data_IF_359579935598
#
_entry.id   IF_359579935598
#
_cell.length_a   1.000
_cell.length_b   1.000
_cell.length_c   1.000
_cell.angle_alpha   90.00
_cell.angle_beta   90.00
_cell.angle_gamma   90.00
#
_symmetry.space_group_name_H-M   'P 1'
#
loop_
_entity.id
_entity.type
_entity.pdbx_description
1 polymer ?
#
# COMPACT_ATOMS: atom_id res chain seq x y z
N UNK A 1 6.94 9.31 -6.94
CA UNK A 1 7.80 8.14 -5.98
C UNK A 1 7.79 6.71 -7.60
N UNK A 2 9.03 6.02 -7.50
CA UNK A 2 9.28 4.53 -8.17
C UNK A 2 8.60 3.65 -7.63
N UNK A 3 7.84 2.15 -9.11
CA UNK A 3 6.97 1.87 -8.56
C UNK A 3 7.86 0.51 -7.61
N UNK A 4 8.95 0.20 -7.74
CA UNK A 4 9.89 -0.74 -6.82
C UNK A 4 9.39 -0.28 -5.38
N UNK A 5 9.82 1.06 -4.79
CA UNK A 5 9.58 1.88 -3.49
C UNK A 5 8.09 1.58 -3.31
N UNK A 6 6.67 1.60 -4.24
CA UNK A 6 5.23 1.84 -3.87
C UNK A 6 5.03 0.49 -3.88
N UNK A 7 5.51 -0.76 -4.21
CA UNK A 7 5.68 -1.78 -4.51
C UNK A 7 6.09 -2.60 -3.02
N UNK A 8 6.77 -2.19 -2.57
CA UNK A 8 7.77 -2.45 -1.65
C UNK A 8 8.84 -3.68 -1.90
N UNK A 9 9.31 -4.29 -3.33
CA UNK A 9 9.44 -5.57 -3.75
C UNK A 9 10.74 -5.85 -2.75
N UNK A 10 10.68 -7.07 -2.70
CA UNK A 10 11.88 -7.82 -1.78
C UNK A 10 12.65 -8.28 -2.81
N UNK A 11 13.97 -8.67 -2.28
CA UNK A 11 14.64 -9.37 -3.15
C UNK A 11 13.83 -10.56 -3.44
N UNK A 12 14.44 -11.20 -5.14
CA UNK A 12 13.63 -12.43 -5.96
C UNK A 12 12.55 -12.14 -5.97
N UNK A 13 11.77 -10.84 -6.14
CA UNK A 13 10.13 -10.94 -5.90
C UNK A 13 9.69 -11.63 -7.29
N UNK A 14 8.76 -12.04 -7.36
CA UNK A 14 8.17 -12.33 -8.61
C UNK A 14 6.85 -11.44 -9.05
N UNK A 15 6.66 -10.61 -9.76
CA UNK A 15 5.58 -9.52 -9.92
C UNK A 15 4.40 -10.06 -11.15
N UNK A 16 3.39 -10.44 -10.90
CA UNK A 16 2.72 -11.38 -12.02
C UNK A 16 1.76 -9.62 -12.26
N UNK A 17 1.60 -9.54 -13.68
CA UNK A 17 0.52 -8.06 -13.95
C UNK A 17 -0.19 -8.57 -14.96
N UNK A 18 -1.77 -8.20 -14.47
CA UNK A 18 -3.12 -8.75 -14.87
C UNK A 18 -3.86 -7.42 -15.28
N UNK A 19 -4.61 -7.64 -15.70
CA UNK A 19 -5.52 -7.24 -16.10
C UNK A 19 -5.38 -5.79 -18.10
N UNK A 20 -5.90 -4.96 -17.63
CA UNK A 20 -5.74 -4.07 -18.95
C UNK A 20 -5.42 -2.79 -18.63
N UNK A 21 -5.15 -1.74 -20.03
CA UNK A 21 -4.59 -0.28 -19.73
C UNK A 21 -3.09 -0.15 -19.21
N UNK A 22 -2.44 -0.86 -20.08
CA UNK A 22 -0.65 -1.10 -20.31
C UNK A 22 0.20 -2.12 -19.29
N UNK A 23 -0.50 -3.00 -19.08
CA UNK A 23 0.51 -3.61 -18.39
C UNK A 23 2.12 -3.92 -18.66
N UNK A 24 2.60 -3.97 -20.15
CA UNK A 24 3.57 -4.29 -20.62
C UNK A 24 4.31 -2.81 -20.19
N UNK A 25 3.93 -1.68 -20.91
CA UNK A 25 4.46 -0.52 -20.36
C UNK A 25 5.51 -0.72 -18.66
N UNK A 26 4.19 -0.55 -18.01
CA UNK A 26 4.80 -0.82 -16.11
C UNK A 26 5.58 -1.95 -15.98
N UNK A 27 5.49 -2.89 -16.56
CA UNK A 27 6.42 -4.12 -16.52
C UNK A 27 7.50 -4.07 -16.92
N UNK A 28 7.93 -3.01 -17.86
CA UNK A 28 9.00 -2.60 -18.80
C UNK A 28 9.47 -1.49 -18.02
N UNK A 29 8.96 -0.26 -17.70
CA UNK A 29 8.99 0.48 -16.82
C UNK A 29 9.77 -0.01 -15.74
N UNK A 30 9.04 -0.45 -14.82
CA UNK A 30 9.31 -1.94 -12.96
C UNK A 30 10.80 -2.03 -13.76
N UNK A 31 10.87 -2.88 -14.63
CA UNK A 31 12.38 -3.28 -15.16
C UNK A 31 13.88 -2.30 -14.93
N UNK A 32 13.36 -0.78 -15.82
CA UNK A 32 13.79 -0.21 -16.25
C UNK A 32 14.72 0.54 -14.32
N UNK A 33 13.76 0.55 -13.54
CA UNK A 33 13.89 1.36 -12.25
C UNK A 33 14.61 0.04 -12.03
N UNK A 34 14.53 -1.19 -11.37
CA UNK A 34 15.85 -2.15 -10.93
C UNK A 34 16.52 -1.97 -11.53
N UNK A 35 16.70 -1.95 -12.67
CA UNK A 35 18.08 -2.05 -13.54
C UNK A 35 19.17 -0.33 -13.22
N UNK A 36 18.21 0.76 -13.05
CA UNK A 36 18.68 1.58 -12.50
C UNK A 36 19.72 1.90 -11.58
N UNK A 37 18.25 1.15 -10.16
CA UNK A 37 18.81 0.68 -8.95
C UNK A 37 20.32 -0.33 -8.70
N UNK A 38 20.76 -0.74 -9.97
CA UNK A 38 21.84 -1.95 -10.26
C UNK A 38 21.47 -3.11 -9.48
N UNK A 39 20.13 -3.18 -10.00
CA UNK A 39 19.35 -5.12 -9.55
C UNK A 39 19.64 -5.40 -11.43
N UNK A 40 19.35 -7.01 -11.16
CA UNK A 40 19.28 -7.42 -12.33
C UNK A 40 17.73 -8.13 -12.63
N UNK A 41 17.31 -7.95 -13.66
CA UNK A 41 15.79 -8.34 -14.04
C UNK A 41 15.63 -9.45 -15.25
N UNK A 42 14.71 -10.27 -15.03
CA UNK A 42 13.88 -11.22 -16.60
C UNK A 42 12.63 -10.25 -16.56
N UNK A 43 12.85 -10.22 -17.48
CA UNK A 43 10.85 -10.12 -17.95
C UNK A 43 10.37 -11.07 -18.57
N UNK A 44 8.95 -11.29 -18.42
CA UNK A 44 8.32 -12.98 -19.16
C UNK A 44 6.93 -12.89 -19.28
N UNK A 45 6.52 -13.95 -20.11
CA UNK A 45 4.97 -13.60 -20.13
C UNK A 45 4.84 -15.02 -20.22
N UNK A 46 3.59 -15.57 -19.62
CA UNK A 46 2.99 -17.09 -19.62
C UNK A 46 1.93 -16.88 -20.53
N UNK A 47 1.70 -15.94 -21.54
CA UNK A 47 0.78 -15.89 -22.13
C UNK A 47 1.52 -15.94 -23.93
N UNK A 48 1.07 -14.41 -24.55
CA UNK A 48 1.36 -14.12 -25.67
C UNK A 48 1.94 -12.63 -25.46
N UNK A 49 2.57 -12.10 -26.18
CA UNK A 49 3.31 -10.67 -26.50
C UNK A 49 2.96 -10.23 -27.92
N UNK A 50 3.16 -9.32 -28.33
CA UNK A 50 3.79 -8.92 -29.68
C UNK A 50 4.81 -9.10 -30.04
N UNK A 51 5.17 -9.50 -31.17
CA UNK A 51 6.68 -9.94 -31.30
C UNK A 51 7.42 -8.52 -31.05
N UNK A 52 6.85 -7.67 -31.66
CA UNK A 52 7.61 -6.30 -31.81
C UNK A 52 7.70 -5.27 -30.42
N UNK A 53 7.32 -6.24 -29.32
CA UNK A 53 7.83 -5.80 -28.19
C UNK A 53 8.77 -6.47 -27.34
N UNK A 54 9.16 -7.31 -28.54
CA UNK A 54 10.89 -8.44 -27.76
C UNK A 54 11.48 -6.98 -27.77
N UNK A 55 12.15 -6.07 -29.11
CA UNK A 55 13.12 -4.82 -28.88
C UNK A 55 12.80 -4.20 -27.56
N UNK A 56 11.84 -4.21 -26.42
CA UNK A 56 11.94 -3.08 -25.25
C UNK A 56 12.53 -3.88 -24.35
N UNK A 57 13.29 -4.68 -24.67
CA UNK A 57 14.28 -5.47 -23.53
C UNK A 57 15.74 -5.05 -24.18
N UNK A 58 16.91 -4.82 -23.51
CA UNK A 58 18.22 -4.89 -24.33
C UNK A 58 18.71 -6.29 -24.38
N UNK A 59 18.06 -7.26 -24.23
CA UNK A 59 18.86 -8.71 -24.55
C UNK A 59 17.26 -9.57 -24.58
N UNK A 60 16.90 -10.19 -25.49
CA UNK A 60 16.20 -11.44 -25.86
C UNK A 60 16.27 -12.62 -25.99
N UNK A 61 15.74 -13.76 -25.52
CA UNK A 61 15.73 -14.92 -25.73
C UNK A 61 14.75 -15.78 -25.76
N UNK A 62 14.88 -16.31 -27.24
CA UNK A 62 13.52 -16.95 -27.33
C UNK A 62 13.55 -18.63 -26.97
N UNK A 63 12.91 -19.27 -26.29
CA UNK A 63 12.98 -20.34 -25.72
C UNK A 63 12.88 -21.50 -26.68
N UNK A 64 13.55 -22.37 -27.78
CA UNK A 64 12.88 -23.38 -28.68
C UNK A 64 11.75 -24.13 -27.79
N UNK A 65 11.76 -24.55 -26.78
CA UNK A 65 10.59 -25.33 -25.69
C UNK A 65 10.48 -24.46 -24.49
N UNK A 66 8.70 -23.72 -24.72
CA UNK A 66 8.69 -23.11 -23.53
C UNK A 66 8.94 -23.91 -22.04
N UNK A 67 8.52 -24.88 -22.13
CA UNK A 67 8.91 -25.64 -20.78
C UNK A 67 9.90 -26.05 -20.55
N UNK A 68 10.93 -25.63 -21.33
CA UNK A 68 12.16 -26.04 -20.35
C UNK A 68 13.28 -24.81 -20.82
N UNK A 69 14.40 -24.45 -19.50
CA UNK A 69 15.32 -24.03 -19.24
C UNK A 69 16.80 -24.08 -19.62
N UNK A 70 17.03 -24.12 -20.87
CA UNK A 70 18.62 -24.81 -21.25
C UNK A 70 19.59 -24.29 -19.92
N UNK A 71 20.47 -24.90 -19.40
CA UNK A 71 21.79 -24.56 -18.86
C UNK A 71 22.44 -23.29 -19.35
N UNK A 72 22.58 -23.22 -20.75
CA UNK A 72 23.35 -22.28 -22.09
C UNK A 72 22.76 -21.23 -21.59
N UNK A 73 21.61 -21.22 -21.74
CA UNK A 73 20.61 -19.78 -21.63
C UNK A 73 20.66 -19.30 -20.05
N UNK A 74 20.62 -20.13 -19.17
CA UNK A 74 20.45 -19.78 -17.75
C UNK A 74 22.14 -19.16 -17.51
N UNK A 75 23.18 -19.50 -17.69
CA UNK A 75 24.60 -18.82 -17.72
C UNK A 75 24.67 -18.13 -18.19
N UNK A 76 23.74 -17.46 -19.55
CA UNK A 76 23.89 -16.27 -20.30
C UNK A 76 23.02 -15.23 -19.14
N UNK A 77 22.06 -15.34 -18.45
CA UNK A 77 20.93 -14.35 -18.07
C UNK A 77 21.64 -13.97 -17.22
N UNK A 78 22.39 -14.65 -15.98
CA UNK A 78 23.39 -13.62 -15.41
C UNK A 78 24.71 -12.93 -15.67
N UNK A 79 24.35 -12.86 -17.03
CA UNK A 79 25.59 -11.60 -18.01
C UNK A 79 24.73 -10.40 -18.00
N UNK A 80 23.46 -10.33 -18.29
CA UNK A 80 23.03 -9.02 -18.44
C UNK A 80 22.33 -8.33 -16.92
N UNK A 81 21.66 -6.89 -17.27
CA UNK A 81 20.84 -5.95 -16.55
C UNK A 81 19.52 -6.70 -16.17
N UNK A 82 18.71 -6.91 -17.80
CA UNK A 82 17.79 -7.04 -18.04
C UNK A 82 17.76 -7.71 -19.61
N UNK A 83 16.74 -9.37 -19.10
CA UNK A 83 16.89 -9.68 -20.14
C UNK A 83 15.03 -10.17 -20.24
N UNK A 84 14.76 -10.21 -21.48
CA UNK A 84 13.16 -10.69 -21.56
C UNK A 84 13.42 -12.02 -22.49
N UNK A 85 12.46 -13.08 -21.49
CA UNK A 85 12.89 -14.64 -21.90
C UNK A 85 11.21 -15.02 -22.30
N UNK A 86 10.59 -15.62 -23.79
CA UNK A 86 9.90 -15.88 -24.19
C UNK A 86 9.99 -16.92 -24.60
N UNK A 87 9.27 -17.79 -24.94
CA UNK A 87 8.96 -18.76 -25.89
C UNK A 87 9.27 -18.95 -26.98
N UNK A 88 8.77 -20.08 -28.10
CA UNK A 88 8.78 -19.34 -29.72
C UNK A 88 7.89 -18.22 -30.21
N UNK A 89 9.15 -17.61 -31.36
CA UNK A 89 8.37 -16.80 -31.89
C UNK A 89 7.41 -17.51 -33.07
N UNK A 90 6.01 -16.73 -33.21
CA UNK A 90 5.53 -17.12 -34.38
C UNK A 90 5.23 -15.96 -35.27
N UNK A 91 6.17 -15.73 -36.08
CA UNK A 91 5.89 -14.74 -37.18
C UNK A 91 4.80 -14.52 -38.15
N UNK A 92 4.53 -15.07 -38.47
CA UNK A 92 2.97 -14.81 -39.39
C UNK A 92 2.23 -14.65 -38.56
N UNK A 93 1.54 -15.01 -37.10
CA UNK A 93 0.90 -14.38 -36.09
C UNK A 93 1.39 -13.05 -35.46
N UNK A 94 2.85 -12.94 -35.58
CA UNK A 94 3.20 -11.44 -35.04
C UNK A 94 3.02 -11.62 -33.55
N UNK A 95 3.43 -12.35 -33.12
CA UNK A 95 3.44 -13.25 -31.51
C UNK A 95 4.50 -13.61 -31.06
N UNK A 96 5.19 -13.39 -29.88
CA UNK A 96 5.95 -14.41 -29.30
C UNK A 96 5.26 -15.03 -27.89
N UNK A 97 5.40 -16.65 -27.69
CA UNK A 97 4.91 -17.57 -27.33
C UNK A 97 4.98 -17.10 -25.86
N UNK A 98 4.31 -17.46 -24.63
CA UNK A 98 4.98 -17.27 -23.43
C UNK A 98 5.82 -18.13 -22.87
N UNK A 99 6.02 -18.47 -21.64
CA UNK A 99 6.83 -19.61 -21.06
C UNK A 99 5.87 -20.43 -20.26
N UNK A 100 6.18 -21.85 -20.26
CA UNK A 100 5.36 -22.51 -19.19
C UNK A 100 5.46 -21.90 -17.97
N UNK A 101 4.43 -21.63 -16.86
CA UNK A 101 4.65 -21.26 -15.62
C UNK A 101 5.60 -21.65 -14.72
N UNK A 102 5.98 -22.57 -15.00
CA UNK A 102 7.14 -23.61 -13.67
C UNK A 102 8.38 -23.03 -13.93
N UNK A 103 8.82 -22.43 -15.54
CA UNK A 103 10.17 -21.78 -15.26
C UNK A 103 10.13 -20.54 -15.03
N UNK A 104 9.25 -19.76 -14.59
CA UNK A 104 9.22 -18.94 -14.02
C UNK A 104 10.30 -18.89 -12.09
N UNK A 105 9.89 -19.92 -11.48
CA UNK A 105 11.04 -20.54 -10.67
C UNK A 105 12.11 -21.07 -10.76
N UNK A 106 12.46 -21.40 -12.01
CA UNK A 106 13.83 -21.64 -12.34
C UNK A 106 14.29 -19.94 -12.50
N UNK A 107 13.77 -19.39 -13.62
CA UNK A 107 14.53 -17.82 -13.49
C UNK A 107 14.65 -16.96 -12.20
N UNK A 108 13.94 -17.37 -11.46
CA UNK A 108 14.52 -16.86 -10.22
C UNK A 108 16.01 -17.22 -9.57
N UNK A 109 16.06 -18.46 -10.06
CA UNK A 109 17.14 -18.99 -9.53
C UNK A 109 18.10 -18.67 -10.13
N UNK A 110 18.26 -18.09 -10.94
CA UNK A 110 19.66 -17.52 -12.18
C UNK A 110 19.70 -16.43 -11.12
N UNK A 111 19.53 -15.80 -9.95
CA UNK A 111 20.29 -14.82 -9.43
C UNK A 111 19.85 -13.69 -9.55
N UNK A 112 19.04 -13.15 -10.22
CA UNK A 112 18.02 -11.88 -10.53
C UNK A 112 17.54 -11.10 -9.32
N UNK A 113 17.65 -10.34 -9.25
CA UNK A 113 16.52 -9.37 -8.16
C UNK A 113 15.18 -9.70 -8.44
N UNK A 114 14.79 -9.39 -9.37
CA UNK A 114 13.37 -9.68 -9.75
C UNK A 114 12.90 -10.81 -11.16
N UNK A 115 11.72 -11.21 -11.08
CA UNK A 115 11.33 -11.61 -12.08
C UNK A 115 9.85 -10.90 -12.41
N UNK A 116 9.29 -10.45 -13.76
CA UNK A 116 7.76 -9.48 -13.92
C UNK A 116 7.37 -10.37 -15.12
N UNK A 117 6.66 -10.30 -14.71
CA UNK A 117 5.59 -11.78 -15.64
C UNK A 117 4.15 -10.90 -16.17
N UNK A 118 4.08 -10.42 -17.36
CA UNK A 118 2.52 -10.13 -17.87
C UNK A 118 1.78 -11.81 -18.17
N UNK A 119 0.71 -11.78 -17.39
CA UNK A 119 0.23 -13.27 -16.75
C UNK A 119 -0.86 -13.32 -17.42
N UNK A 120 -1.80 -12.12 -18.22
CA UNK A 120 -2.57 -12.46 -19.62
C UNK A 120 -2.78 -10.90 -20.78
N UNK A 121 -3.77 -11.57 -20.95
CA UNK A 121 -3.72 -10.51 -22.80
C UNK A 121 -4.71 -9.59 -22.70
N UNK A 122 -4.86 -8.42 -23.01
CA UNK A 122 -6.34 -7.47 -22.91
C UNK A 122 -6.52 -7.34 -24.41
N UNK A 123 -6.01 -7.59 -25.22
CA UNK A 123 -6.31 -6.50 -26.61
C UNK A 123 -6.09 -5.07 -26.90
N UNK A 124 -4.98 -4.86 -25.58
CA UNK A 124 -4.86 -3.09 -25.77
C UNK A 124 -6.30 -2.67 -25.41
N UNK A 125 -7.16 -3.13 -24.58
CA UNK A 125 -8.27 -2.37 -23.48
C UNK A 125 -7.65 -2.24 -22.76
N UNK A 126 -8.26 -0.80 -21.69
CA UNK A 126 -7.88 0.24 -20.84
C UNK A 126 -8.90 -0.94 -19.59
N UNK A 127 -9.61 -1.75 -19.58
CA UNK A 127 -10.15 -2.43 -18.55
C UNK A 127 -10.02 -4.00 -19.41
N UNK A 128 -9.95 -4.76 -18.41
CA UNK A 128 -10.94 -6.13 -19.08
C UNK A 128 -11.62 -7.15 -17.64
N UNK A 129 -12.41 -8.17 -18.17
CA UNK A 129 -12.54 -9.35 -17.17
C UNK A 129 -12.11 -10.66 -17.73
N UNK A 130 -11.35 -11.29 -16.67
CA UNK A 130 -10.51 -12.58 -17.34
C UNK A 130 -11.41 -13.79 -17.68
N UNK A 131 -10.88 -14.04 -18.72
CA UNK A 131 -11.25 -15.77 -19.36
C UNK A 131 -11.37 -16.53 -17.97
N UNK A 132 -12.11 -18.10 -18.28
CA UNK A 132 -11.78 -18.77 -16.96
C UNK A 132 -10.36 -19.64 -17.12
N UNK A 133 -9.60 -19.41 -18.32
CA UNK A 133 -8.47 -19.70 -18.20
C UNK A 133 -7.79 -18.73 -17.84
N UNK A 134 -7.74 -17.18 -17.43
CA UNK A 134 -6.52 -16.48 -17.72
C UNK A 134 -7.50 -16.06 -15.94
N UNK A 135 -6.44 -15.21 -15.14
CA UNK A 135 -4.90 -15.30 -15.59
C UNK A 135 -3.57 -16.69 -15.40
N UNK A 136 -2.95 -16.62 -15.99
CA UNK A 136 -1.50 -17.68 -15.77
C UNK A 136 -0.89 -17.15 -15.15
N UNK A 137 -1.21 -16.81 -13.50
CA UNK A 137 -0.26 -16.35 -12.76
C UNK A 137 0.89 -17.90 -12.13
N UNK A 138 2.32 -17.76 -12.25
CA UNK A 138 3.00 -18.66 -12.23
C UNK A 138 3.22 -19.03 -10.24
N UNK A 139 3.26 -20.07 -9.75
CA UNK A 139 3.09 -20.28 -8.54
C UNK A 139 4.92 -19.98 -8.10
N UNK A 140 4.57 -19.46 -7.01
CA UNK A 140 5.84 -18.24 -5.74
C UNK A 140 5.87 -16.76 -6.06
N UNK A 141 4.54 -16.95 -6.98
CA UNK A 141 4.37 -14.86 -7.10
C UNK A 141 4.36 -14.32 -5.99
N UNK A 142 5.15 -13.46 -5.60
CA UNK A 142 5.07 -12.28 -4.61
C UNK A 142 4.00 -11.56 -4.58
N UNK A 143 4.05 -10.70 -5.49
CA UNK A 143 3.49 -9.36 -5.94
C UNK A 143 2.68 -9.50 -7.32
N UNK A 144 1.09 -9.25 -7.02
CA UNK A 144 0.08 -9.14 -8.14
C UNK A 144 -0.10 -7.46 -8.31
N UNK A 145 -0.09 -7.09 -9.75
CA UNK A 145 -0.54 -5.94 -10.60
C UNK A 145 -1.22 -6.12 -11.14
N UNK A 146 -2.86 -6.04 -10.70
CA UNK A 146 -3.90 -5.76 -11.42
C UNK A 146 -4.07 -4.40 -11.63
N UNK A 147 -3.92 -4.42 -13.42
CA UNK A 147 -3.75 -2.65 -14.23
C UNK A 147 -4.97 -2.28 -14.73
N UNK A 148 -5.82 -1.21 -14.75
CA UNK A 148 -6.80 -1.08 -15.23
C UNK A 148 -6.27 0.23 -16.06
N UNK A 149 -6.35 1.28 -17.15
CA UNK A 149 -6.18 2.35 -17.70
C UNK A 149 -7.08 3.14 -17.17
N UNK A 150 -6.79 4.49 -16.71
CA UNK A 150 -7.53 5.69 -16.32
C UNK A 150 -8.66 6.27 -17.67
N UNK A 151 -8.14 6.25 -18.87
CA UNK A 151 -8.47 6.11 -20.04
C UNK A 151 -10.10 5.74 -20.06
N UNK A 152 -10.28 4.92 -19.35
CA UNK A 152 -11.57 3.86 -19.47
C UNK A 152 -12.60 4.49 -18.99
N UNK A 153 -12.31 5.55 -17.67
CA UNK A 153 -13.48 6.07 -17.15
C UNK A 153 -14.27 7.09 -18.07
N UNK A 154 -15.48 7.01 -18.33
CA UNK A 154 -17.05 7.65 -18.52
C UNK A 154 -16.83 6.82 -20.14
N UNK A 155 -15.64 5.86 -20.40
CA UNK A 155 -16.32 5.55 -21.77
C UNK A 155 -17.33 4.10 -21.63
N UNK A 156 -18.16 3.67 -22.96
CA UNK A 156 -18.77 2.72 -23.14
C UNK A 156 -18.17 1.33 -22.55
N UNK A 157 -19.26 0.69 -21.48
CA UNK A 157 -19.16 -0.67 -21.61
C UNK A 157 -19.24 -1.46 -22.70
N UNK A 158 -18.36 -1.51 -23.23
CA UNK A 158 -18.86 -2.18 -24.97
C UNK A 158 -17.01 -2.78 -25.45
N UNK A 159 -17.28 -3.80 -26.17
CA UNK A 159 -16.07 -4.56 -26.23
C UNK A 159 -14.66 -3.50 -26.95
N UNK A 160 -14.89 -2.88 -27.69
CA UNK A 160 -14.33 -1.29 -27.90
C UNK A 160 -13.36 -0.66 -26.72
N UNK A 161 -13.61 -0.63 -25.65
CA UNK A 161 -13.04 -0.09 -24.60
C UNK A 161 -12.63 -1.01 -23.44
N UNK A 162 -13.56 -2.28 -23.03
CA UNK A 162 -13.52 -3.11 -22.40
C UNK A 162 -13.27 -4.74 -23.00
N UNK A 163 -11.96 -4.91 -22.77
CA UNK A 163 -11.98 -6.83 -23.31
C UNK A 163 -12.35 -7.67 -22.34
N UNK A 164 -13.68 -8.25 -23.45
CA UNK A 164 -14.99 -9.42 -22.60
C UNK A 164 -15.72 -8.61 -22.10
N UNK A 165 -16.30 -7.35 -22.29
CA UNK A 165 -17.50 -6.30 -22.05
C UNK A 165 -18.58 -6.98 -21.29
N UNK A 166 -18.87 -7.91 -21.69
CA UNK A 166 -20.43 -8.89 -21.08
C UNK A 166 -20.18 -9.60 -19.95
N UNK A 167 -18.43 -10.18 -19.75
CA UNK A 167 -18.17 -10.32 -18.34
C UNK A 167 -18.10 -9.62 -17.48
N UNK A 168 -17.09 -8.65 -17.53
CA UNK A 168 -17.43 -7.21 -17.14
C UNK A 168 -18.41 -6.79 -16.81
N UNK A 169 -19.87 -6.57 -17.30
CA UNK A 169 -20.82 -6.06 -17.36
C UNK A 169 -21.56 -7.29 -16.25
N UNK A 170 -21.49 -8.21 -16.19
CA UNK A 170 -21.66 -9.77 -15.06
C UNK A 170 -21.37 -9.12 -13.89
N UNK A 171 -20.10 -9.27 -13.68
CA UNK A 171 -18.69 -8.66 -12.58
C UNK A 171 -18.86 -7.78 -11.41
N UNK A 172 -19.77 -6.72 -12.30
CA UNK A 172 -20.25 -5.42 -12.01
C UNK A 172 -21.41 -4.98 -11.21
N UNK A 173 -22.55 -6.08 -11.82
CA UNK A 173 -24.13 -5.90 -11.84
C UNK A 173 -24.29 -5.09 -12.73
N UNK A 174 -23.69 -4.51 -13.73
CA UNK A 174 -24.20 -3.31 -15.21
C UNK A 174 -24.76 -3.89 -16.48
N UNK A 175 -25.14 -2.71 -16.95
CA UNK A 175 -25.75 -3.37 -18.54
C UNK A 175 -24.75 -2.86 -19.32
N UNK A 176 -24.44 -3.78 -20.47
CA UNK A 176 -23.96 -3.08 -22.02
C UNK A 176 -24.18 -1.65 -22.29
N UNK A 177 -23.34 -1.39 -22.93
CA UNK A 177 -23.31 0.27 -22.94
C UNK A 177 -23.15 1.45 -22.35
N UNK A 178 -23.72 1.14 -20.81
CA UNK A 178 -23.26 1.97 -19.67
C UNK A 178 -21.96 2.46 -19.76
N UNK A 179 -22.13 4.11 -19.09
CA UNK A 179 -20.26 4.55 -19.15
C UNK A 179 -19.99 3.84 -18.48
N UNK A 180 -18.47 3.49 -17.96
CA UNK A 180 -17.59 2.70 -17.33
C UNK A 180 -17.27 3.85 -15.86
N UNK A 181 -18.37 3.66 -14.73
CA UNK A 181 -18.18 4.21 -13.66
C UNK A 181 -16.96 3.89 -13.07
N UNK A 182 -16.98 4.80 -11.73
CA UNK A 182 -16.26 4.71 -10.29
C UNK A 182 -16.76 2.99 -9.72
N UNK A 183 -17.77 2.96 -9.54
CA UNK A 183 -18.21 2.00 -9.09
C UNK A 183 -17.94 0.52 -9.80
N UNK A 184 -18.30 0.59 -11.17
CA UNK A 184 -17.87 -0.78 -11.82
C UNK A 184 -16.42 -1.25 -11.85
N UNK A 185 -15.71 -0.08 -11.99
CA UNK A 185 -14.14 -0.04 -12.19
C UNK A 185 -13.80 -0.93 -10.79
N UNK A 186 -13.95 -0.12 -9.62
CA UNK A 186 -13.92 -0.59 -8.06
C UNK A 186 -14.28 -2.27 -8.52
N UNK A 187 -15.62 -2.67 -7.95
CA UNK A 187 -16.37 -3.90 -8.15
C UNK A 187 -15.66 -5.14 -9.36
N UNK A 188 -15.32 -4.68 -10.19
CA UNK A 188 -14.37 -5.34 -11.20
C UNK A 188 -12.96 -5.61 -10.63
N UNK A 189 -12.44 -4.62 -10.42
CA UNK A 189 -11.07 -4.71 -9.80
C UNK A 189 -11.01 -5.78 -8.51
N UNK A 190 -11.97 -5.26 -7.84
CA UNK A 190 -12.21 -6.20 -6.09
C UNK A 190 -12.53 -7.62 -6.74
N UNK A 191 -13.12 -8.25 -7.26
CA UNK A 191 -14.10 -9.07 -7.55
C UNK A 191 -12.86 -10.43 -7.42
N UNK A 192 -13.72 -11.76 -7.02
CA UNK A 192 -12.52 -12.99 -6.75
C UNK A 192 -12.70 -13.41 -8.28
N UNK A 193 -13.32 -13.31 -9.41
CA UNK A 193 -13.59 -13.96 -10.77
C UNK A 193 -13.19 -12.73 -11.53
N UNK A 194 -12.34 -11.80 -11.30
CA UNK A 194 -12.39 -9.95 -11.73
C UNK A 194 -10.47 -10.12 -11.63
N UNK A 195 -10.15 -8.90 -11.47
CA UNK A 195 -8.86 -8.38 -10.82
C UNK A 195 -8.00 -9.45 -9.64
N UNK A 196 -9.06 -9.76 -8.86
CA UNK A 196 -8.44 -10.86 -8.05
C UNK A 196 -8.35 -12.17 -8.27
N UNK A 197 -8.77 -12.38 -9.20
CA UNK A 197 -8.68 -14.06 -10.05
C UNK A 197 -7.57 -14.25 -9.92
N UNK A 198 -7.65 -15.99 -9.53
CA UNK A 198 -6.07 -16.70 -9.51
C UNK A 198 -4.86 -15.66 -8.48
N UNK A 199 -5.36 -15.40 -7.68
CA UNK A 199 -4.51 -14.62 -7.08
C UNK A 199 -4.13 -15.59 -5.69
N UNK A 200 -2.39 -16.10 -5.44
CA UNK A 200 -1.93 -16.37 -4.80
C UNK A 200 -2.54 -15.99 -3.16
N UNK A 201 -2.59 -16.85 -2.55
CA UNK A 201 -2.94 -16.66 -1.03
C UNK A 201 -1.71 -15.89 -0.20
N UNK A 202 -0.80 -16.12 -0.85
CA UNK A 202 0.71 -15.32 -0.13
C UNK A 202 1.03 -14.21 -1.02
N UNK A 203 0.06 -13.76 -1.68
CA UNK A 203 0.98 -12.77 -2.76
C UNK A 203 0.28 -11.86 -2.32
N UNK A 204 1.48 -10.13 -2.25
CA UNK A 204 0.70 -8.78 -2.10
C UNK A 204 -0.21 -8.59 -3.47
N UNK A 205 -1.79 -8.28 -3.14
CA UNK A 205 -2.28 -7.88 -4.11
C UNK A 205 -2.48 -6.01 -4.21
N UNK A 206 -2.32 -5.08 -5.66
CA UNK A 206 -2.18 -4.21 -5.43
C UNK A 206 -2.93 -3.51 -7.16
N UNK A 207 -3.78 -2.66 -6.61
CA UNK A 207 -4.49 -2.18 -8.02
C UNK A 207 -3.37 -1.19 -8.43
N UNK A 208 -3.29 -0.90 -10.07
CA UNK A 208 -2.42 -0.11 -10.41
C UNK A 208 -3.68 0.90 -11.57
N UNK A 209 -3.75 1.93 -11.44
CA UNK A 209 -4.87 2.72 -12.39
C UNK A 209 -3.25 3.64 -13.22
N UNK A 210 -3.51 3.00 -13.98
CA UNK A 210 -2.21 3.72 -15.19
C UNK A 210 -2.67 4.72 -16.21
N UNK A 211 -1.59 5.73 -16.61
CA UNK A 211 -2.35 6.61 -17.45
C UNK A 211 -3.10 7.83 -16.96
N UNK A 212 -2.97 7.87 -15.54
CA UNK A 212 -2.59 9.10 -14.43
C UNK A 212 -1.75 9.84 -15.07
N UNK A 213 -1.86 11.07 -16.26
CA UNK A 213 -1.14 12.30 -16.95
C UNK A 213 -1.70 13.10 -16.59
N UNK A 214 -2.91 13.58 -15.81
CA UNK A 214 -3.38 15.00 -15.91
C UNK A 214 -4.38 15.09 -14.90
N UNK A 215 -4.91 15.96 -14.22
CA UNK A 215 -5.89 16.47 -13.66
C UNK A 215 -7.23 15.75 -13.80
N UNK A 216 -7.52 16.18 -15.01
CA UNK A 216 -8.83 15.39 -15.66
C UNK A 216 -9.13 13.74 -15.57
N UNK A 217 -7.70 12.71 -15.15
CA UNK A 217 -7.60 11.43 -15.11
C UNK A 217 -7.67 11.50 -13.71
N UNK A 218 -6.80 12.01 -12.70
CA UNK A 218 -6.86 11.82 -11.28
C UNK A 218 -8.12 12.03 -10.46
N UNK A 219 -8.71 12.76 -10.75
CA UNK A 219 -10.24 12.69 -10.19
C UNK A 219 -11.00 11.41 -10.29
N UNK A 220 -10.91 10.63 -11.23
CA UNK A 220 -12.09 9.80 -11.10
C UNK A 220 -11.08 8.28 -11.02
N UNK A 221 -9.73 8.45 -10.99
CA UNK A 221 -8.34 7.45 -10.47
C UNK A 221 -8.64 7.79 -9.10
N UNK A 222 -8.36 8.54 -8.08
CA UNK A 222 -8.89 8.72 -7.06
C UNK A 222 -10.03 8.38 -6.54
N UNK A 223 -11.20 8.64 -6.88
CA UNK A 223 -12.62 8.02 -6.53
C UNK A 223 -12.23 6.64 -6.79
N UNK A 224 -12.16 5.87 -7.84
CA UNK A 224 -11.41 4.73 -7.39
C UNK A 224 -10.91 4.06 -6.35
N UNK A 225 -9.89 4.05 -6.46
CA UNK A 225 -8.81 4.44 -5.74
C UNK A 225 -9.55 4.51 -4.05
N UNK A 226 -10.06 5.53 -3.45
CA UNK A 226 -10.97 5.63 -2.05
C UNK A 226 -11.92 4.72 -2.16
N UNK A 227 -12.90 4.47 -3.35
CA UNK A 227 -13.73 3.30 -3.39
C UNK A 227 -13.17 1.64 -3.38
N UNK A 228 -11.89 1.91 -3.78
CA UNK A 228 -11.16 -0.08 -3.40
C UNK A 228 -10.87 0.16 -2.12
N UNK A 229 -10.32 1.03 -1.68
CA UNK A 229 -9.99 1.29 0.18
C UNK A 229 -11.17 1.14 0.82
N UNK A 230 -11.98 2.09 0.90
CA UNK A 230 -13.21 2.44 1.90
C UNK A 230 -14.07 1.06 1.81
N UNK A 231 -14.65 0.07 0.49
CA UNK A 231 -15.43 -0.46 0.53
C UNK A 231 -14.61 -2.15 0.47
N UNK A 232 -13.29 -2.73 0.30
CA UNK A 232 -12.71 -3.77 -0.01
C UNK A 232 -11.52 -3.72 0.88
N UNK A 233 -11.04 -2.81 1.26
CA UNK A 233 -9.81 -2.45 2.05
C UNK A 233 -8.34 -2.66 1.10
N UNK A 234 -8.51 -2.47 0.12
CA UNK A 234 -7.87 -3.13 -1.10
C UNK A 234 -6.79 -1.98 -1.58
N UNK A 235 -5.65 -1.84 -1.60
CA UNK A 235 -4.22 -0.98 -1.92
C UNK A 235 -4.43 -0.78 -3.12
N UNK A 236 -4.12 0.96 -3.33
CA UNK A 236 -4.26 1.22 -5.14
C UNK A 236 -2.92 2.14 -5.56
N UNK A 237 -2.08 2.18 -6.34
CA UNK A 237 -1.25 3.02 -7.06
C UNK A 237 -2.07 3.64 -8.48
N UNK A 238 -1.65 5.01 -8.22
CA UNK A 238 -2.11 5.79 -9.12
C UNK A 238 -0.89 6.43 -10.02
N UNK A 239 -1.03 6.37 -11.45
CA UNK A 239 0.25 6.74 -12.11
C UNK A 239 0.34 6.51 -13.38
N UNK A 240 1.49 6.75 -13.86
CA UNK A 240 1.40 6.43 -15.33
C UNK A 240 3.24 6.19 -15.56
N UNK A 241 3.17 4.60 -16.19
CA UNK A 241 4.23 4.25 -16.99
C UNK A 241 4.92 5.20 -17.73
N UNK A 242 4.63 6.57 -18.02
CA UNK A 242 5.35 7.02 -19.06
C UNK A 242 6.21 8.86 -18.12
N UNK A 243 5.65 8.53 -17.04
CA UNK A 243 5.90 9.28 -16.06
C UNK A 243 7.34 9.63 -15.38
N UNK A 244 8.18 10.73 -15.33
CA UNK A 244 9.07 10.47 -14.47
C UNK A 244 9.19 9.93 -13.18
N UNK A 245 8.53 9.94 -12.53
CA UNK A 245 7.96 9.39 -11.21
C UNK A 245 6.62 8.26 -11.43
N UNK A 246 6.82 7.23 -11.88
CA UNK A 246 5.37 6.22 -12.66
C UNK A 246 4.37 6.32 -11.46
N UNK A 247 4.69 6.35 -10.19
CA UNK A 247 3.54 6.30 -9.38
C UNK A 247 3.55 7.48 -8.72
N UNK A 248 2.12 8.40 -8.41
CA UNK A 248 1.71 9.64 -8.27
C UNK A 248 1.38 9.31 -6.69
N UNK A 249 0.53 8.50 -6.77
CA UNK A 249 -0.47 8.65 -5.10
C UNK A 249 -0.18 7.00 -4.80
N UNK A 250 -0.26 6.65 -3.73
CA UNK A 250 -0.31 5.22 -2.98
C UNK A 250 -1.71 5.07 -2.14
N UNK A 251 -2.46 4.42 -2.43
CA UNK A 251 -3.48 4.69 -1.66
C UNK A 251 -3.82 3.14 -0.79
N UNK A 252 -3.81 3.32 0.84
CA UNK A 252 -3.88 1.82 1.22
C UNK A 252 -4.32 2.49 2.72
N UNK A 253 -4.48 1.14 3.14
CA UNK A 253 -4.81 1.29 4.77
C UNK A 253 -4.01 2.01 5.59
N UNK A 254 -4.05 2.99 6.48
CA UNK A 254 -3.22 3.42 7.57
C UNK A 254 -4.13 3.84 8.52
N UNK A 255 -3.51 2.49 9.69
CA UNK A 255 -4.08 2.26 11.00
C UNK A 255 -3.35 3.55 11.89
N UNK A 256 -4.53 4.16 12.98
CA UNK A 256 -4.11 5.05 14.29
C UNK A 256 -4.44 4.06 15.40
N UNK A 257 -2.93 3.90 15.84
CA UNK A 257 -2.42 3.57 17.20
C UNK A 257 -2.77 4.71 18.23
N UNK A 258 -3.91 4.46 18.96
CA UNK A 258 -3.75 5.63 20.09
C UNK A 258 -3.11 4.95 21.73
N UNK A 259 -1.85 5.55 21.63
CA UNK A 259 -1.12 4.61 22.92
C UNK A 259 -1.61 4.95 24.22
N UNK A 260 -2.86 4.59 25.08
CA UNK A 260 -3.42 4.88 26.45
C UNK A 260 -3.08 3.58 27.36
N UNK A 261 -1.63 3.21 27.26
CA UNK A 261 -1.63 1.99 28.53
C UNK A 261 -0.37 2.78 29.26
N UNK A 262 0.05 4.01 29.96
CA UNK A 262 0.65 4.72 30.57
C UNK A 262 0.05 4.62 31.85
N UNK A 263 0.96 4.69 33.02
CA UNK A 263 0.53 4.54 34.19
C UNK A 263 0.05 5.81 35.24
N UNK A 264 0.19 6.68 34.50
CA UNK A 264 -0.19 8.02 34.53
C UNK A 264 0.32 8.62 35.97
N UNK A 265 1.53 7.78 36.82
CA UNK A 265 1.61 8.50 38.17
C UNK A 265 1.70 9.71 38.29
N UNK A 266 2.20 10.52 37.66
CA UNK A 266 2.65 11.97 38.02
C UNK A 266 1.17 12.75 37.78
N UNK A 267 -0.02 12.58 37.59
CA UNK A 267 -1.27 12.35 37.79
C UNK A 267 -2.27 11.73 38.41
N UNK A 268 -1.76 11.08 39.49
CA UNK A 268 -2.52 10.49 40.55
C UNK A 268 -3.56 11.13 41.72
N UNK A 269 -2.86 12.75 42.22
CA UNK A 269 -3.36 13.03 42.48
C UNK A 269 -4.68 13.73 42.10
N UNK A 270 -5.05 13.80 40.39
CA UNK A 270 -5.96 13.77 40.24
C UNK A 270 -6.97 12.85 40.16
N UNK A 271 -7.22 11.39 40.92
CA UNK A 271 -7.92 10.49 41.22
C UNK A 271 -8.94 9.87 39.95
N UNK A 272 -8.44 10.54 38.87
CA UNK A 272 -9.03 10.03 37.75
C UNK A 272 -7.85 9.94 36.44
N UNK A 273 -7.38 8.51 35.92
CA UNK A 273 -6.57 8.18 35.18
C UNK A 273 -6.57 9.40 33.57
N UNK A 274 -5.16 9.46 33.32
CA UNK A 274 -4.73 10.49 32.36
C UNK A 274 -5.71 10.18 31.15
N UNK A 275 -5.85 9.38 30.57
CA UNK A 275 -6.74 9.12 29.00
C UNK A 275 -8.37 9.73 29.44
N UNK A 276 -8.86 9.52 30.82
CA UNK A 276 -10.23 10.29 30.95
C UNK A 276 -10.05 11.41 32.04
N UNK A 277 -9.37 11.92 31.68
CA UNK A 277 -9.57 13.66 32.27
C UNK A 277 -10.42 13.91 31.08
N UNK A 278 -11.10 15.26 31.72
CA UNK A 278 -12.14 15.79 30.96
C UNK A 278 -11.67 16.89 29.68
N UNK A 279 -11.67 17.02 28.60
CA UNK A 279 -11.18 17.83 27.44
C UNK A 279 -12.34 18.48 26.15
N UNK A 280 -12.63 19.40 26.65
CA UNK A 280 -13.88 20.02 25.75
C UNK A 280 -15.18 19.43 25.90
N UNK A 281 -15.90 18.41 25.06
CA UNK A 281 -17.27 17.67 25.01
C UNK A 281 -16.73 16.73 25.13
N UNK A 282 -15.45 16.03 25.65
CA UNK A 282 -15.71 14.72 26.11
C UNK A 282 -13.98 14.58 26.99
N UNK A 283 -13.26 13.42 27.15
CA UNK A 283 -12.15 13.49 27.43
C UNK A 283 -10.89 13.40 26.51
N UNK A 284 -9.62 13.10 26.76
CA UNK A 284 -8.69 13.24 26.02
C UNK A 284 -8.19 11.60 25.08
N UNK A 285 -9.00 10.91 25.58
CA UNK A 285 -8.93 9.29 24.85
C UNK A 285 -10.05 9.53 23.75
N UNK A 286 -11.28 10.14 24.02
CA UNK A 286 -12.67 9.67 23.02
C UNK A 286 -11.76 10.98 21.64
N UNK A 287 -11.64 12.08 22.58
CA UNK A 287 -10.91 13.44 21.88
C UNK A 287 -9.86 12.59 20.43
N UNK A 288 -8.87 11.81 20.94
CA UNK A 288 -7.96 11.25 19.72
C UNK A 288 -8.46 9.98 19.02
N UNK A 289 -9.80 9.33 19.65
CA UNK A 289 -10.37 8.57 19.06
C UNK A 289 -11.17 8.88 17.86
N UNK A 290 -12.22 10.08 17.95
CA UNK A 290 -12.73 10.99 17.51
C UNK A 290 -11.98 11.13 16.32
N UNK A 291 -10.88 11.76 16.36
CA UNK A 291 -9.84 12.39 15.56
C UNK A 291 -9.60 11.45 14.59
N UNK A 292 -9.01 10.18 14.43
CA UNK A 292 -8.87 9.04 14.16
C UNK A 292 -10.13 8.37 13.02
N UNK A 293 -10.81 8.51 13.95
CA UNK A 293 -12.92 8.37 13.19
C UNK A 293 -12.63 8.99 12.26
N UNK A 294 -13.23 10.60 12.24
CA UNK A 294 -13.22 11.28 11.30
C UNK A 294 -12.11 11.54 10.01
N UNK A 295 -10.94 11.08 9.96
CA UNK A 295 -10.11 10.86 8.57
C UNK A 295 -10.52 9.26 7.70
N UNK A 296 -11.69 8.87 8.35
CA UNK A 296 -12.11 7.45 7.65
C UNK A 296 -10.95 6.32 8.41
N UNK A 297 -10.04 5.97 9.36
CA UNK A 297 -9.31 5.23 9.46
C UNK A 297 -9.96 4.03 10.09
N UNK A 298 -10.77 2.98 9.24
CA UNK A 298 -10.89 1.69 9.38
C UNK A 298 -10.26 0.60 10.54
N UNK A 299 -9.39 1.30 10.70
CA UNK A 299 -8.05 0.30 11.12
C UNK A 299 -7.71 1.51 12.91
N UNK A 300 -8.40 1.54 13.49
CA UNK A 300 -7.83 2.62 14.07
C UNK A 300 -7.56 1.75 15.54
N UNK A 301 -6.85 1.75 16.66
CA UNK A 301 -6.70 0.71 17.76
C UNK A 301 -6.04 1.52 18.97
N UNK A 302 -6.83 1.43 19.77
CA UNK A 302 -6.37 1.57 21.84
C UNK A 302 -5.41 0.75 22.06
N UNK A 303 -4.50 1.31 22.42
CA UNK A 303 -3.72 0.52 23.22
C UNK A 303 -3.87 0.70 25.12
N UNK A 304 -4.08 -0.46 25.72
CA UNK A 304 -4.53 -0.08 27.51
C UNK A 304 -3.59 -1.46 28.05
N UNK A 305 -3.46 -0.54 29.17
CA UNK A 305 -2.27 -1.39 30.14
C UNK A 305 -3.67 -2.23 30.95
N UNK A 306 -3.64 -1.37 32.34
CA UNK A 306 -4.72 -2.28 33.56
C UNK A 306 -5.68 -0.98 33.66
N UNK A 307 -6.62 -0.42 32.66
CA UNK A 307 -7.46 0.27 32.82
C UNK A 307 -8.64 -0.40 31.81
N UNK A 308 -9.36 -1.29 31.34
CA UNK A 308 -9.55 -1.83 30.39
C UNK A 308 -10.94 -1.51 30.87
N UNK A 309 -11.72 -1.72 32.31
CA UNK A 309 -13.18 -1.68 32.63
C UNK A 309 -13.63 -0.13 32.26
N UNK A 310 -13.00 0.90 32.74
CA UNK A 310 -13.93 2.54 32.64
C UNK A 310 -13.38 2.65 31.16
N UNK A 311 -12.71 2.64 30.63
CA UNK A 311 -12.11 3.08 29.35
C UNK A 311 -13.10 2.36 28.28
N UNK A 312 -13.07 1.09 28.15
CA UNK A 312 -14.78 0.58 27.50
C UNK A 312 -15.83 0.90 27.74
N UNK A 313 -16.30 2.28 29.11
CA UNK A 313 -17.69 2.58 29.08
C UNK A 313 -17.58 3.88 28.25
N UNK A 314 -16.42 4.34 27.88
CA UNK A 314 -16.46 5.94 27.72
C UNK A 314 -15.98 6.02 26.06
N UNK A 315 -15.62 4.61 25.74
CA UNK A 315 -15.80 4.52 24.25
C UNK A 315 -16.91 4.26 23.49
N UNK A 316 -17.46 3.55 24.35
CA UNK A 316 -18.48 3.12 24.13
C UNK A 316 -18.94 2.40 22.62
N UNK A 317 -19.52 2.61 21.40
CA UNK A 317 -20.18 1.80 20.50
C UNK A 317 -18.87 2.26 19.07
N UNK A 318 -18.15 3.13 19.58
CA UNK A 318 -16.91 3.76 18.82
C UNK A 318 -16.32 1.92 18.18
N UNK A 319 -16.28 2.12 16.32
CA UNK A 319 -15.76 1.25 16.05
C UNK A 319 -14.13 1.24 15.75
N UNK A 320 -13.54 0.77 17.21
CA UNK A 320 -11.92 0.39 17.35
C UNK A 320 -11.34 -0.54 17.46
N UNK A 321 -10.99 -1.47 17.40
CA UNK A 321 -9.58 -2.29 18.27
C UNK A 321 -8.87 -2.09 19.94
N UNK A 322 -9.54 -2.80 20.15
CA UNK A 322 -8.91 -2.21 21.88
C UNK A 322 -7.74 -3.72 21.60
N UNK A 323 -6.51 -2.98 22.62
CA UNK A 323 -5.44 -3.78 22.63
C UNK A 323 -5.38 -3.64 23.60
N UNK A 324 -5.07 -5.15 24.45
CA UNK A 324 -4.46 -4.99 26.19
C UNK A 324 -2.64 -5.24 26.01
N UNK A 325 -2.32 -4.55 26.14
CA UNK A 325 -0.92 -4.67 26.99
C UNK A 325 -0.19 -5.06 28.26
N UNK A 326 -0.32 -6.46 28.84
CA UNK A 326 -0.07 -7.19 29.44
C UNK A 326 1.13 -6.63 30.30
N UNK A 327 2.35 -6.36 29.44
CA UNK A 327 3.02 -5.92 29.83
C UNK A 327 3.57 -4.33 30.09
N UNK A 328 3.07 -3.79 29.92
CA UNK A 328 2.88 -2.08 29.61
C UNK A 328 4.25 -1.41 30.88
N UNK A 329 4.26 -2.00 31.94
CA UNK A 329 5.25 -1.66 33.08
C UNK A 329 6.58 -1.63 32.44
N UNK A 330 6.80 -2.44 31.53
CA UNK A 330 8.43 -2.93 30.68
C UNK A 330 8.60 -1.57 29.79
N UNK A 331 8.01 -0.65 29.64
CA UNK A 331 8.09 0.64 28.85
C UNK A 331 7.26 0.49 27.77
N UNK A 332 7.47 1.94 27.07
CA UNK A 332 6.60 2.28 25.65
C UNK A 332 6.49 1.58 24.35
N UNK A 333 8.02 0.67 24.42
CA UNK A 333 7.91 -0.73 23.24
C UNK A 333 6.94 -1.35 23.01
N UNK A 334 6.85 -1.89 24.09
CA UNK A 334 5.20 -2.87 24.63
C UNK A 334 4.25 -2.46 24.16
N UNK A 335 4.02 -1.43 24.47
CA UNK A 335 2.71 -1.04 23.65
C UNK A 335 2.66 -0.95 22.09
N UNK A 336 3.47 -0.33 21.92
CA UNK A 336 4.12 -0.29 19.88
C UNK A 336 4.26 -1.52 19.49
N UNK A 337 4.51 -2.36 20.27
CA UNK A 337 4.69 -4.19 19.73
C UNK A 337 3.27 -4.68 20.06
N UNK A 338 2.45 -4.26 21.13
CA UNK A 338 1.59 -5.68 21.22
C UNK A 338 0.20 -4.63 19.90
N UNK A 339 0.47 -3.25 19.90
CA UNK A 339 -0.44 -2.62 18.26
C UNK A 339 -0.22 -3.62 17.09
N UNK A 340 1.00 -3.68 16.62
CA UNK A 340 1.46 -3.98 15.45
C UNK A 340 1.34 -5.63 15.38
N UNK A 341 1.24 -6.47 16.29
CA UNK A 341 0.77 -7.86 16.88
C UNK A 341 -0.55 -8.20 16.29
N UNK A 342 -1.55 -7.15 17.17
CA UNK A 342 -2.77 -7.29 16.62
C UNK A 342 -3.09 -6.64 15.56
N UNK A 343 -2.48 -6.07 14.57
CA UNK A 343 -2.98 -4.94 13.37
C UNK A 343 -2.91 -6.24 12.14
N UNK A 344 -4.00 -5.53 11.35
CA UNK A 344 -4.37 -6.20 9.98
C UNK A 344 -3.09 -6.26 9.22
N UNK A 345 -2.90 -7.28 8.62
CA UNK A 345 -1.77 -7.57 7.31
C UNK A 345 -2.38 -6.41 6.02
N UNK A 346 -3.15 -6.35 5.73
CA UNK A 346 -3.39 -5.25 4.62
C UNK A 346 -3.01 -3.50 5.37
N UNK A 347 -2.45 -3.39 6.16
CA UNK A 347 -2.47 -2.04 7.05
C UNK A 347 -0.83 -1.69 6.12
N UNK A 348 -0.97 -0.59 6.09
CA UNK A 348 0.52 -0.30 5.21
C UNK A 348 1.00 0.73 5.17
N UNK A 349 0.40 1.45 6.42
CA UNK A 349 1.48 2.65 7.26
C UNK A 349 0.89 2.53 8.63
N UNK A 350 0.93 3.46 9.90
CA UNK A 350 0.38 3.23 10.69
C UNK A 350 0.98 4.77 11.63
N UNK A 351 -0.16 5.57 12.21
CA UNK A 351 0.41 6.41 12.96
C UNK A 351 0.09 6.40 14.54
N UNK A 352 1.42 6.47 14.99
CA UNK A 352 1.20 6.20 17.09
C UNK A 352 1.04 7.55 17.33
N UNK A 353 0.25 7.85 18.24
CA UNK A 353 -0.17 8.73 18.68
C UNK A 353 -0.78 8.55 20.46
N UNK A 354 0.14 9.50 21.14
CA UNK A 354 0.15 9.45 22.40
C UNK A 354 -1.66 10.27 23.04
N UNK A 355 -1.54 9.75 23.81
CA UNK A 355 -3.17 10.08 24.15
C UNK A 355 -3.23 11.37 24.73
N UNK A 356 -1.89 12.09 25.39
CA UNK A 356 -1.59 13.39 26.28
C UNK A 356 -1.16 14.64 24.96
N UNK A 357 -1.74 14.04 24.00
CA UNK A 357 -1.24 15.09 23.09
C UNK A 357 -2.82 15.64 22.41
N UNK A 358 -3.29 16.64 23.37
CA UNK A 358 -4.60 17.28 23.00
C UNK A 358 -4.76 18.02 22.27
N UNK A 359 -4.06 18.86 21.25
CA UNK A 359 -4.05 19.78 20.32
C UNK A 359 -3.71 18.79 19.13
N UNK A 360 -3.59 17.73 18.86
CA UNK A 360 -3.72 16.82 17.83
C UNK A 360 -4.61 16.59 17.14
N UNK A 361 -5.22 17.20 16.25
CA UNK A 361 -6.89 17.06 15.47
C UNK A 361 -6.50 16.18 14.17
N UNK A 362 -7.88 15.79 13.63
CA UNK A 362 -8.27 15.56 12.20
C UNK A 362 -7.30 16.43 11.25
N UNK A 363 -7.20 17.34 11.22
CA UNK A 363 -6.15 18.38 9.86
C UNK A 363 -4.62 17.26 9.88
N UNK A 364 -4.41 17.32 10.91
CA UNK A 364 -2.77 16.83 11.32
C UNK A 364 -2.57 15.55 10.71
N UNK A 365 -3.40 14.09 11.42
CA UNK A 365 -3.73 12.97 11.19
C UNK A 365 -3.64 13.29 10.00
N UNK A 366 -4.68 13.73 9.14
CA UNK A 366 -5.00 13.42 7.60
C UNK A 366 -3.75 14.38 6.41
N UNK A 367 -2.97 15.10 6.82
CA UNK A 367 -1.43 15.89 6.61
C UNK A 367 -0.46 14.94 6.43
N UNK A 368 -0.75 14.29 7.34
CA UNK A 368 0.35 12.95 7.89
C UNK A 368 0.00 11.87 6.58
N UNK A 369 -1.33 11.53 6.01
CA UNK A 369 -2.17 10.31 5.46
C UNK A 369 -1.72 11.02 4.16
N UNK A 370 -1.95 12.18 3.23
CA UNK A 370 -1.89 12.93 2.30
C UNK A 370 -0.31 12.46 2.28
N UNK A 371 0.56 13.40 3.09
CA UNK A 371 2.26 13.39 2.31
C UNK A 371 2.50 11.73 2.14
N UNK A 372 1.67 10.79 3.01
CA UNK A 372 2.86 9.63 3.00
C UNK A 372 2.06 9.11 1.62
N UNK A 373 1.15 9.06 1.25
CA UNK A 373 0.57 8.79 0.12
C UNK A 373 1.09 9.16 -1.41
N UNK A 374 1.41 10.63 -1.56
CA UNK A 374 2.24 11.30 -2.31
C UNK A 374 3.59 10.82 -2.63
N UNK A 375 4.49 10.91 -1.29
CA UNK A 375 5.57 10.86 -1.32
C UNK A 375 6.28 9.22 -1.09
N UNK A 376 5.35 8.10 -0.48
CA UNK A 376 5.99 6.95 0.11
C UNK A 376 6.85 7.33 1.07
N UNK A 377 7.20 8.22 1.55
CA UNK A 377 7.84 8.30 2.67
C UNK A 377 7.90 6.71 3.79
N UNK A 378 9.38 6.41 4.26
CA UNK A 378 9.21 5.53 5.08
C UNK A 378 8.74 6.03 6.45
N UNK A 379 9.03 7.41 6.90
CA UNK A 379 7.96 8.55 8.06
C UNK A 379 8.06 9.65 7.67
N UNK A 380 6.84 9.82 8.17
CA UNK A 380 6.27 10.99 8.32
C UNK A 380 5.81 11.76 9.18
N UNK A 381 6.28 13.08 9.64
CA UNK A 381 6.37 13.49 11.25
C UNK A 381 5.86 15.18 10.78
N UNK A 382 4.96 15.73 12.42
CA UNK A 382 4.88 16.97 11.96
C UNK A 382 6.52 17.69 12.30
N UNK A 383 7.05 19.10 11.80
CA UNK A 383 7.93 19.71 11.92
C UNK A 383 7.46 20.97 12.82
N UNK A 384 8.08 21.61 13.80
CA UNK A 384 7.53 22.48 14.37
C UNK A 384 9.07 23.25 14.67
N UNK A 385 9.24 24.59 13.94
CA UNK A 385 10.64 25.12 13.97
C UNK A 385 11.90 24.56 14.02
N UNK A 386 11.51 23.76 13.23
CA UNK A 386 12.80 22.95 12.34
C UNK A 386 12.78 21.73 13.72
N UNK A 387 11.80 21.25 14.32
CA UNK A 387 12.26 20.13 15.40
C UNK A 387 11.14 19.42 14.97
N UNK A 388 11.28 17.98 15.29
CA UNK A 388 10.39 17.06 14.73
C UNK A 388 9.79 17.08 16.19
N UNK A 389 8.32 16.45 15.99
CA UNK A 389 6.85 16.46 16.68
C UNK A 389 6.45 14.89 16.67
N UNK A 390 5.22 15.01 17.52
CA UNK A 390 4.49 13.64 17.44
C UNK A 390 3.03 14.30 16.76
N UNK A 391 2.03 12.98 16.27
CA UNK A 391 2.33 11.66 16.08
C UNK A 391 3.41 11.49 14.79
N UNK A 392 4.03 10.25 15.04
CA UNK A 392 4.72 9.52 13.64
C UNK A 392 3.76 8.38 13.26
N UNK A 393 4.33 8.79 11.69
CA UNK A 393 3.50 7.91 10.98
C UNK A 393 4.92 7.08 10.22
N UNK A 394 4.72 5.77 10.03
CA UNK A 394 6.14 4.79 10.44
C UNK A 394 5.06 3.80 8.80
N UNK A 395 5.84 4.15 7.73
CA UNK A 395 5.25 2.89 6.69
C UNK A 395 5.92 1.33 6.88
N UNK A 396 4.59 0.39 6.79
CA UNK A 396 4.69 -1.26 6.81
C UNK A 396 6.78 -1.57 6.81
N UNK A 397 7.19 -1.06 6.10
CA UNK A 397 8.09 -1.21 5.66
C UNK A 397 9.47 -1.44 7.08
N UNK A 398 9.04 -0.65 7.44
CA UNK A 398 9.67 -0.35 9.21
C UNK A 398 9.01 -1.42 10.31
N UNK A 399 8.49 -1.74 10.21
CA UNK A 399 7.39 -2.90 11.12
C UNK A 399 8.18 -4.00 12.09
N UNK A 400 9.49 -4.13 10.98
CA UNK A 400 9.69 -5.10 11.60
C UNK A 400 11.12 -4.71 12.41
N UNK A 401 11.51 -3.21 12.42
CA UNK A 401 12.63 -2.76 13.47
C UNK A 401 11.63 -2.29 14.43
N UNK A 402 10.33 -1.55 14.41
CA UNK A 402 9.56 -1.41 15.71
C UNK A 402 9.15 -2.33 16.35
N UNK A 403 8.59 -4.03 16.12
CA UNK A 403 8.60 -4.97 16.61
C UNK A 403 10.09 -5.45 17.03
N UNK A 404 10.84 -4.90 17.05
CA UNK A 404 12.20 -4.80 17.82
C UNK A 404 12.37 -4.49 18.64
N UNK A 405 11.93 -3.41 19.14
CA UNK A 405 11.64 -2.22 20.21
C UNK A 405 11.87 -3.14 21.60
N UNK A 406 12.55 -2.46 22.31
CA UNK A 406 12.60 -2.77 24.11
C UNK A 406 12.80 -1.75 25.21
N UNK A 407 11.82 -2.00 26.28
CA UNK A 407 12.75 -0.80 26.93
C UNK A 407 11.47 0.48 26.87
N UNK A 408 11.82 1.40 27.67
CA UNK A 408 11.11 2.97 27.79
C UNK A 408 11.56 3.30 26.23
N UNK A 409 11.88 2.94 25.25
CA UNK A 409 11.56 3.53 24.15
C UNK A 409 10.31 2.95 22.88
N UNK A 410 9.89 4.62 22.16
CA UNK A 410 8.81 4.52 21.76
C UNK A 410 9.72 4.69 19.88
N UNK A 411 8.64 4.31 19.41
CA UNK A 411 9.33 4.86 17.85
C UNK A 411 10.13 5.78 17.71
N UNK A 412 10.62 7.09 18.37
CA UNK A 412 11.79 7.58 18.02
C UNK A 412 13.32 7.19 17.75
N UNK A 413 13.75 6.16 18.03
CA UNK A 413 14.73 5.58 18.32
C UNK A 413 14.88 5.26 16.43
N UNK A 414 13.78 4.39 15.91
CA UNK A 414 14.23 4.32 14.47
C UNK A 414 13.81 5.56 13.76
N UNK A 415 12.79 6.47 14.13
CA UNK A 415 12.89 7.70 13.51
C UNK A 415 14.37 8.33 13.39
N UNK A 416 15.09 8.44 14.21
CA UNK A 416 16.42 8.92 13.89
C UNK A 416 17.37 8.38 12.95
N UNK A 417 17.31 6.76 12.86
CA UNK A 417 17.67 6.45 12.61
C UNK A 417 17.75 6.73 10.85
N UNK A 418 16.39 6.90 10.54
CA UNK A 418 15.80 7.44 9.22
C UNK A 418 15.16 8.35 8.97
N UNK A 419 15.80 9.39 9.81
CA UNK A 419 15.69 11.00 9.87
C UNK A 419 16.04 11.69 8.19
N UNK A 420 17.05 10.94 7.54
CA UNK A 420 17.52 11.49 6.35
C UNK A 420 15.77 10.90 5.01
N UNK A 421 15.30 10.13 5.54
CA UNK A 421 14.15 8.99 5.15
C UNK A 421 12.82 9.72 5.26
N UNK A 422 12.73 10.88 6.35
CA UNK A 422 11.64 11.47 6.29
C UNK A 422 10.96 12.61 5.84
N UNK A 423 9.78 12.61 5.37
CA UNK A 423 8.80 13.41 4.90
C UNK A 423 8.58 14.55 6.32
N UNK A 424 8.24 15.61 5.87
CA UNK A 424 7.96 16.65 7.18
C UNK A 424 6.79 17.31 7.07
N UNK A 425 5.93 17.46 7.69
CA UNK A 425 4.47 18.48 7.53
C UNK A 425 4.98 19.96 8.81
N UNK A 426 4.75 20.53 8.06
CA UNK A 426 5.87 21.99 9.24
C UNK A 426 3.96 22.59 9.56
N UNK A 427 4.23 22.29 11.04
CA UNK A 427 3.08 22.58 11.74
C UNK A 427 2.96 23.78 12.92
N UNK A 428 1.69 24.20 13.67
CA UNK A 428 1.73 25.03 14.47
C UNK A 428 2.50 24.66 16.45
N UNK A 429 3.12 25.47 16.60
CA UNK A 429 3.92 25.08 18.20
C UNK A 429 2.54 24.39 19.22
N UNK A 430 1.74 24.42 19.12
CA UNK A 430 0.53 24.14 20.13
C UNK A 430 0.19 22.41 20.12
N UNK A 431 0.93 21.86 19.08
CA UNK A 431 1.12 20.29 19.39
C UNK A 431 2.03 19.54 20.09
N UNK A 432 3.05 20.65 20.72
CA UNK A 432 4.42 20.23 21.34
C UNK A 432 3.92 20.35 23.07
N UNK A 433 2.79 20.77 22.87
CA UNK A 433 2.01 20.88 24.15
C UNK A 433 1.79 19.09 24.46
N UNK A 434 2.15 18.86 25.71
CA UNK A 434 1.54 18.07 26.52
C UNK A 434 1.02 17.51 27.64
N UNK A 435 0.32 16.98 28.40
CA UNK A 435 -0.41 16.92 29.47
C UNK A 435 0.02 15.62 30.40
N UNK A 436 2.03 16.39 31.25
CA UNK A 436 2.08 15.38 31.74
C UNK A 436 1.92 15.43 33.51
N UNK A 437 1.42 16.66 33.98
CA UNK A 437 1.52 17.08 35.33
C UNK A 437 0.05 17.79 35.40
N UNK A 438 -0.34 17.55 36.59
CA UNK A 438 -2.09 18.30 36.98
C UNK A 438 -2.06 19.82 36.70
N UNK A 439 -0.58 20.04 36.57
CA UNK A 439 -0.34 22.05 36.70
C UNK A 439 -0.08 22.15 35.14
N UNK A 440 0.35 21.18 34.06
CA UNK A 440 -0.44 21.11 32.45
C UNK A 440 -1.52 21.33 32.55
N UNK A 441 -2.54 20.21 32.70
CA UNK A 441 -3.58 19.86 32.98
C UNK A 441 -4.40 21.44 32.75
N UNK A 442 -3.81 21.91 34.36
CA UNK A 442 -4.79 22.72 34.76
C UNK A 442 -4.45 24.04 34.02
N UNK A 443 -3.25 24.59 33.17
CA UNK A 443 -2.70 25.52 32.79
C UNK A 443 -3.74 25.57 31.35
N UNK A 444 -3.47 24.01 30.64
CA UNK A 444 -3.98 23.89 29.29
C UNK A 444 -5.69 23.82 29.13
N UNK A 445 -6.38 23.67 30.16
CA UNK A 445 -7.32 23.86 29.85
C UNK A 445 -8.31 25.09 30.25
N UNK A 446 -7.63 25.98 31.43
CA UNK A 446 -7.54 27.42 31.41
C UNK A 446 -8.10 28.03 30.04
N UNK A 447 -6.58 27.95 29.07
CA UNK A 447 -6.51 28.47 27.61
C UNK A 447 -7.04 27.84 26.91
N UNK A 448 -7.92 26.98 27.05
CA UNK A 448 -9.47 25.95 26.04
C UNK A 448 -10.71 26.92 26.62
N UNK A 449 -10.76 27.31 27.39
CA UNK A 449 -12.01 27.87 28.04
C UNK A 449 -12.13 29.04 27.39
#
# INVERSE_FOLDING_TARGET
MNMRTALRLQQKAVVAFVGGGGKTSLMFRLAAEIVAGGGRVITTTTTRIFANQTVLAPHHVALADPGQLPAAVSAQLGGHAHVLVTGPIDAAAGKAFGVSPHIVAELVNTGVDAVLVEADGSRMRPLKAPAEHEPVIPDGTTNVVAVVGADVFGKLLVEDNVHRAERAAGLAGASLGQPVSVEMAAAILAHPLGGRKAVPTSAHWTAFINKVESGAQLLPARAVAERLLAVYGLPVLLGSALEHEAVCERVEPVAVVILAAGASSRMAALGVPKPLLSWGTGNLLTRAVDAALRIGSAHTQVVLGNLSGPVQRVLGTRQIQLVLNERWQAGLSTSVVAALRAMDSVVGAAIFLQVDLPHVGTELLAALIALHRSTGALIVAPRVDGRRANPILFDRALFPELLALQGDVGGRAVAEKYANQTAWVDWSADILQDIDTPEDYAAMRAAAE
#
